data_IF_318358635883
#
_entry.id   IF_318358635883
#
_cell.length_a   1.000
_cell.length_b   1.000
_cell.length_c   1.000
_cell.angle_alpha   90.00
_cell.angle_beta   90.00
_cell.angle_gamma   90.00
#
_symmetry.space_group_name_H-M   'P 1'
#
loop_
_entity.id
_entity.type
_entity.pdbx_description
1 polymer ?
#
# COMPACT_ATOMS: atom_id res chain seq x y z
N UNK A 1 7.21 -12.89 -19.53
CA UNK A 1 6.80 -11.96 -18.35
C UNK A 1 7.56 -12.94 -17.12
N UNK A 2 8.27 -12.36 -16.08
CA UNK A 2 8.87 -13.03 -15.19
C UNK A 2 7.81 -13.53 -13.69
N UNK A 3 7.55 -14.41 -13.75
CA UNK A 3 6.38 -15.06 -12.52
C UNK A 3 7.39 -14.29 -11.29
N UNK A 4 6.20 -14.23 -10.35
CA UNK A 4 6.07 -14.16 -9.00
C UNK A 4 6.85 -14.93 -8.20
N UNK A 5 8.27 -14.66 -7.62
CA UNK A 5 8.84 -15.13 -6.44
C UNK A 5 8.41 -14.87 -5.55
N UNK A 6 7.20 -16.52 -5.00
CA UNK A 6 6.88 -17.07 -3.74
C UNK A 6 7.69 -16.64 -2.46
N UNK A 7 9.00 -17.44 -2.41
CA UNK A 7 9.86 -16.79 -1.77
C UNK A 7 10.14 -16.23 -1.02
N UNK A 8 9.98 -15.02 -1.97
CA UNK A 8 10.19 -13.85 -1.49
C UNK A 8 8.88 -13.03 -1.04
N UNK A 9 7.80 -13.09 -0.92
CA UNK A 9 6.74 -12.74 -0.97
C UNK A 9 6.33 -13.16 0.90
N UNK A 10 6.37 -12.21 1.47
CA UNK A 10 5.66 -12.18 3.20
C UNK A 10 4.40 -11.70 3.07
N UNK A 11 3.27 -12.38 3.55
CA UNK A 11 1.80 -12.14 3.47
C UNK A 11 1.64 -12.06 5.11
N UNK A 12 0.96 -10.72 5.64
CA UNK A 12 0.91 -10.21 6.81
C UNK A 12 -0.89 -9.84 6.89
N UNK A 13 -1.30 -11.09 6.92
CA UNK A 13 -3.28 -11.39 6.69
C UNK A 13 -3.88 -10.46 7.05
N UNK A 14 -3.79 -9.94 8.57
CA UNK A 14 -4.07 -9.33 9.11
C UNK A 14 -3.70 -8.27 10.51
N UNK A 15 -2.71 -7.09 9.56
CA UNK A 15 -1.69 -6.71 10.13
C UNK A 15 -3.08 -5.32 10.67
N UNK A 16 -2.35 -5.30 12.09
CA UNK A 16 -3.72 -3.84 12.91
C UNK A 16 -3.80 -2.25 12.17
N UNK A 17 -5.02 -1.49 12.52
CA UNK A 17 -4.76 -0.36 11.83
C UNK A 17 -6.05 0.22 13.13
N UNK A 18 -5.18 0.47 14.20
CA UNK A 18 -5.71 0.89 15.18
C UNK A 18 -6.22 1.93 15.17
N UNK A 19 -6.01 2.95 14.10
CA UNK A 19 -6.45 4.17 13.85
C UNK A 19 -8.31 3.81 13.47
N UNK A 20 -8.19 3.28 12.83
CA UNK A 20 -9.46 2.74 11.76
C UNK A 20 -10.29 1.78 12.53
N UNK A 21 -9.97 0.75 13.98
CA UNK A 21 -10.65 -0.01 14.38
C UNK A 21 -10.45 -1.27 13.44
N UNK A 22 -9.75 -1.73 12.50
CA UNK A 22 -9.78 -3.27 11.69
C UNK A 22 -8.34 -3.54 11.43
N UNK A 23 -8.46 -4.35 10.84
CA UNK A 23 -6.95 -5.01 9.86
C UNK A 23 -7.01 -4.92 8.18
N UNK A 24 -6.09 -5.13 8.29
CA UNK A 24 -5.79 -4.83 6.46
C UNK A 24 -4.30 -5.90 6.09
N UNK A 25 -4.67 -7.14 4.90
CA UNK A 25 -3.63 -7.69 4.20
C UNK A 25 -2.83 -6.55 3.76
N UNK A 26 -1.01 -7.00 4.42
CA UNK A 26 0.02 -6.25 3.48
C UNK A 26 0.99 -7.42 3.26
N UNK A 27 1.51 -7.08 2.15
CA UNK A 27 2.45 -7.97 1.75
C UNK A 27 3.86 -7.25 1.23
N UNK A 28 4.57 -7.83 1.52
CA UNK A 28 6.18 -7.49 1.93
C UNK A 28 6.61 -8.02 0.80
N UNK A 29 6.94 -7.59 -0.34
CA UNK A 29 8.37 -8.19 -1.46
C UNK A 29 9.51 -8.09 -1.40
N UNK A 30 10.59 -9.12 -1.09
CA UNK A 30 11.51 -8.64 -0.65
C UNK A 30 12.74 -8.74 -2.12
N UNK A 31 13.93 -7.96 -2.19
CA UNK A 31 14.70 -7.59 -2.99
C UNK A 31 15.18 -9.16 -3.33
N UNK A 32 15.76 -9.61 -4.48
CA UNK A 32 16.62 -10.78 -5.01
C UNK A 32 18.50 -10.01 -3.89
N UNK A 33 18.81 -11.21 -4.01
CA UNK A 33 20.32 -11.04 -2.69
C UNK A 33 19.80 -10.78 -1.43
N UNK A 34 18.22 -10.54 -0.73
CA UNK A 34 17.86 -10.50 0.31
C UNK A 34 18.39 -11.25 1.21
N UNK A 35 18.38 -12.62 1.44
CA UNK A 35 18.97 -13.66 2.11
C UNK A 35 20.68 -13.80 2.13
N UNK A 36 21.47 -13.21 1.00
CA UNK A 36 22.65 -14.02 1.26
C UNK A 36 23.16 -12.60 1.39
N UNK A 37 22.52 -11.28 1.59
CA UNK A 37 23.52 -10.59 2.36
C UNK A 37 23.00 -9.41 3.57
N UNK A 38 23.92 -8.91 4.20
CA UNK A 38 22.87 -7.80 5.39
C UNK A 38 22.72 -6.46 5.28
N UNK A 39 22.81 -6.19 3.51
CA UNK A 39 22.61 -5.01 3.36
C UNK A 39 21.29 -4.64 3.25
N UNK A 40 20.81 -3.06 4.17
CA UNK A 40 19.47 -2.81 4.25
C UNK A 40 18.95 -1.83 2.83
N UNK A 41 18.13 -2.37 2.73
CA UNK A 41 17.33 -1.49 1.41
C UNK A 41 16.28 -0.25 1.18
N UNK A 42 15.72 0.64 0.00
CA UNK A 42 15.03 1.69 0.54
C UNK A 42 13.47 0.41 0.47
N UNK A 43 12.58 1.34 0.72
CA UNK A 43 11.30 0.58 0.91
C UNK A 43 10.01 1.69 -0.52
N UNK A 44 9.39 1.05 -0.97
CA UNK A 44 8.12 1.25 -0.80
C UNK A 44 6.73 0.80 -0.91
N UNK A 45 6.38 1.96 -0.24
CA UNK A 45 4.81 1.65 0.26
C UNK A 45 4.07 1.50 -0.73
N UNK A 46 2.97 0.82 -1.44
CA UNK A 46 2.44 1.19 -2.58
C UNK A 46 0.51 0.63 -2.23
N UNK A 47 -0.13 1.41 -2.63
CA UNK A 47 -1.39 1.38 -2.05
C UNK A 47 -2.02 -0.06 -3.41
N UNK A 48 -3.43 0.03 -3.19
CA UNK A 48 -3.83 -1.17 -3.79
C UNK A 48 -2.75 -2.37 -4.10
N UNK A 49 -2.51 -3.59 -2.84
CA UNK A 49 -1.58 -4.47 -2.47
C UNK A 49 -2.07 -5.62 -3.65
N UNK A 50 -3.43 -5.56 -3.54
CA UNK A 50 -4.20 -6.68 -4.74
C UNK A 50 -3.80 -6.57 -6.07
N UNK A 51 -3.44 -5.57 -6.78
CA UNK A 51 -3.34 -5.06 -8.11
C UNK A 51 -1.99 -5.53 -8.44
N UNK A 52 -1.02 -5.42 -7.64
CA UNK A 52 0.57 -5.70 -7.68
C UNK A 52 0.99 -7.06 -7.18
N UNK A 53 0.11 -7.95 -6.69
CA UNK A 53 0.64 -9.36 -6.35
C UNK A 53 -0.41 -10.18 -6.85
N UNK A 54 -1.63 -9.90 -6.92
CA UNK A 54 -2.90 -10.58 -7.19
C UNK A 54 -3.46 -10.11 -8.04
N UNK A 55 -3.35 -10.81 -9.43
CA UNK A 55 -4.14 -10.26 -10.63
C UNK A 55 -5.72 -10.98 -10.53
N UNK A 56 -5.98 -11.78 -9.76
CA UNK A 56 -7.67 -12.05 -9.77
C UNK A 56 -8.09 -10.84 -8.74
N UNK A 57 -7.75 -10.71 -7.92
CA UNK A 57 -8.60 -9.94 -6.92
C UNK A 57 -7.87 -8.54 -7.02
N UNK A 58 -7.14 -8.15 -8.19
CA UNK A 58 -6.85 -6.42 -8.78
C UNK A 58 -8.41 -5.80 -9.45
N UNK A 59 -8.54 -4.77 -8.48
CA UNK A 59 -9.45 -3.59 -9.06
C UNK A 59 -9.53 -3.53 -10.70
N UNK A 60 -10.38 -3.60 -10.88
CA UNK A 60 -10.38 -3.88 -12.87
C UNK A 60 -9.52 -5.26 -13.10
N UNK A 61 -9.19 -6.40 -12.30
CA UNK A 61 -8.76 -7.37 -12.88
C UNK A 61 -7.67 -7.42 -13.72
N UNK A 62 -6.68 -6.51 -13.52
CA UNK A 62 -5.61 -6.29 -13.80
C UNK A 62 -4.34 -6.11 -12.47
N UNK A 63 -3.10 -6.88 -13.41
CA UNK A 63 -2.07 -7.06 -12.70
C UNK A 63 -1.19 -5.69 -13.15
N UNK A 64 -0.20 -4.87 -12.13
CA UNK A 64 0.35 -3.81 -12.56
C UNK A 64 1.98 -4.47 -12.59
N UNK A 65 2.25 -5.52 -12.28
CA UNK A 65 3.88 -6.49 -12.79
C UNK A 65 4.82 -5.52 -12.47
N UNK A 66 4.30 -4.65 -11.02
CA UNK A 66 5.61 -4.11 -10.38
C UNK A 66 6.99 -5.09 -9.85
N UNK A 67 6.15 -5.92 -9.54
CA UNK A 67 7.31 -6.91 -8.51
C UNK A 67 8.09 -7.49 -10.03
N UNK A 68 7.63 -7.73 -10.94
CA UNK A 68 8.23 -8.15 -12.42
C UNK A 68 9.21 -6.96 -12.78
N UNK A 69 8.94 -5.59 -12.85
CA UNK A 69 9.35 -4.48 -13.20
C UNK A 69 10.46 -4.28 -12.50
N UNK A 70 10.62 -4.65 -10.93
CA UNK A 70 11.86 -4.37 -10.03
C UNK A 70 12.85 -5.20 -9.92
N UNK A 71 12.40 -6.67 -10.49
CA UNK A 71 13.09 -8.13 -10.66
C UNK A 71 13.74 -7.72 -12.15
N UNK A 72 13.53 -6.34 -13.11
CA UNK A 72 14.21 -6.84 -14.40
C UNK A 72 15.58 -5.51 -14.16
N UNK A 73 14.57 -4.39 -13.46
CA UNK A 73 15.72 -3.11 -12.97
C UNK A 73 16.62 -3.05 -12.11
N UNK A 74 16.49 -4.33 -11.35
CA UNK A 74 17.88 -4.21 -9.99
C UNK A 74 17.82 -5.60 -10.26
N UNK A 75 19.47 -5.77 -9.92
CA UNK A 75 20.14 -7.05 -9.71
C UNK A 75 20.33 -7.23 -8.40
N UNK A 76 21.08 -8.26 -7.93
CA UNK A 76 21.00 -9.68 -6.91
C UNK A 76 21.88 -8.32 -5.85
N UNK A 77 22.04 -7.14 -6.21
CA UNK A 77 23.23 -6.74 -5.19
C UNK A 77 22.78 -5.00 -5.22
N UNK A 78 21.33 -4.66 -5.61
CA UNK A 78 20.60 -3.53 -5.61
C UNK A 78 19.18 -4.18 -5.42
N UNK A 79 18.10 -2.76 -5.17
CA UNK A 79 16.92 -3.51 -5.30
C UNK A 79 16.14 -2.62 -3.67
N UNK A 80 14.71 -3.20 -3.76
CA UNK A 80 13.78 -1.83 -3.07
C UNK A 80 12.87 -3.35 -2.21
N UNK A 81 12.27 -3.00 -1.25
CA UNK A 81 11.53 -3.33 -0.53
C UNK A 81 10.01 -2.97 -1.03
N UNK A 82 9.47 -3.68 -1.81
CA UNK A 82 8.08 -3.52 -2.04
C UNK A 82 6.75 -3.78 -1.21
N UNK A 83 6.06 -3.20 -0.39
CA UNK A 83 5.29 -3.33 0.47
C UNK A 83 3.82 -2.71 -0.02
N UNK A 84 3.43 -3.82 0.00
CA UNK A 84 1.57 -3.38 -1.06
C UNK A 84 1.15 -3.84 0.38
N UNK A 85 -0.57 -2.30 0.31
CA UNK A 85 -1.27 -2.27 1.23
C UNK A 85 -2.54 -2.68 0.26
N UNK A 86 -3.04 -4.03 1.06
CA UNK A 86 -4.51 -3.60 0.05
C UNK A 86 -5.18 -3.07 0.53
N UNK A 87 -6.59 -2.76 -0.39
CA UNK A 87 -7.53 -1.66 0.05
C UNK A 87 -8.54 -3.01 0.46
N UNK A 88 -9.76 -2.84 1.18
CA UNK A 88 -10.49 -3.07 1.86
C UNK A 88 -11.52 -3.95 1.04
N UNK A 89 -12.07 -5.11 1.36
CA UNK A 89 -13.52 -5.79 1.06
C UNK A 89 -14.38 -5.37 1.05
N UNK A 90 -14.66 -4.00 2.04
CA UNK A 90 -15.64 -3.96 2.48
C UNK A 90 -16.33 -3.15 1.51
N UNK A 91 -17.58 -3.05 1.92
CA UNK A 91 -18.72 -1.73 0.40
C UNK A 91 -18.07 -2.55 -1.14
N UNK A 92 -17.92 -3.72 -1.31
CA UNK A 92 -17.96 -4.56 -2.85
C UNK A 92 -16.50 -4.46 -3.25
N UNK A 93 -15.62 -3.94 -2.42
CA UNK A 93 -13.99 -3.16 -2.71
C UNK A 93 -14.04 -2.24 -2.82
N UNK A 94 -15.05 -1.35 -2.62
CA UNK A 94 -14.68 0.37 -2.74
C UNK A 94 -14.37 1.11 -1.31
N UNK A 95 -14.09 0.57 -0.20
CA UNK A 95 -13.55 0.67 1.05
C UNK A 95 -12.48 1.29 0.45
N UNK A 96 -11.52 1.46 -0.12
CA UNK A 96 -10.56 2.62 -0.65
C UNK A 96 -10.88 4.49 -0.78
N UNK A 97 -12.82 4.57 -1.26
CA UNK A 97 -13.49 5.50 -0.82
C UNK A 97 -13.03 6.06 0.36
N UNK A 98 -13.00 5.52 1.31
CA UNK A 98 -13.37 5.97 2.85
C UNK A 98 -11.66 6.07 3.41
N UNK A 99 -10.87 5.01 2.98
CA UNK A 99 -9.12 5.48 3.22
C UNK A 99 -8.41 6.26 2.91
N UNK A 100 -9.15 6.36 1.42
CA UNK A 100 -7.85 7.21 0.47
C UNK A 100 -8.46 9.04 0.59
N UNK A 101 -9.46 8.78 1.32
CA UNK A 101 -10.28 10.51 1.12
C UNK A 101 -10.08 11.06 2.18
N UNK A 102 -10.04 12.35 2.59
CA UNK A 102 -9.25 13.10 3.78
C UNK A 102 -10.43 13.76 4.39
N UNK A 103 -11.32 13.92 3.68
CA UNK A 103 -12.87 14.51 4.11
C UNK A 103 -13.67 13.67 3.49
N UNK A 104 -15.06 13.69 4.61
CA UNK A 104 -16.67 13.05 4.14
C UNK A 104 -16.78 13.54 3.08
N UNK A 105 -17.09 12.76 1.61
CA UNK A 105 -17.98 13.18 0.65
C UNK A 105 -19.23 14.00 1.10
N UNK A 106 -19.33 15.32 0.93
CA UNK A 106 -20.81 16.08 0.92
C UNK A 106 -21.57 15.82 0.06
N UNK A 107 -21.48 15.50 -0.96
CA UNK A 107 -22.01 15.36 -1.83
C UNK A 107 -22.54 13.37 -2.01
N UNK A 108 -23.37 12.93 -2.67
CA UNK A 108 -23.92 11.81 -2.23
C UNK A 108 -23.51 11.73 -4.08
N UNK A 109 -22.65 10.94 -5.05
CA UNK A 109 -22.35 10.58 -5.88
C UNK A 109 -23.11 8.70 -6.06
N UNK A 110 -24.48 9.20 -7.25
CA UNK A 110 -24.70 7.58 -7.53
C UNK A 110 -24.43 6.82 -8.80
N UNK A 111 -23.38 5.89 -8.72
CA UNK A 111 -23.32 4.85 -9.75
C UNK A 111 -24.35 3.83 -9.65
N UNK A 112 -24.57 3.76 -11.19
CA UNK A 112 -25.45 2.12 -11.31
C UNK A 112 -24.68 1.27 -10.90
N UNK A 113 -24.70 0.01 -10.40
CA UNK A 113 -23.57 -1.17 -9.58
C UNK A 113 -22.96 -0.81 -8.32
N UNK A 114 -23.17 0.49 -7.95
CA UNK A 114 -22.15 0.79 -7.38
C UNK A 114 -23.08 0.06 -5.21
N UNK A 115 -22.24 0.02 -4.65
CA UNK A 115 -22.89 0.04 -3.28
C UNK A 115 -23.60 1.02 -2.63
N UNK A 116 -24.98 1.30 -2.65
CA UNK A 116 -25.53 2.46 -1.77
C UNK A 116 -24.86 3.05 -0.30
N UNK A 117 -24.47 1.86 -0.33
CA UNK A 117 -23.55 2.55 1.62
C UNK A 117 -22.35 3.34 1.18
N UNK A 118 -21.97 3.68 -0.25
CA UNK A 118 -21.13 4.26 -0.61
C UNK A 118 -21.04 6.22 -0.72
N UNK A 119 -22.27 5.89 -1.06
CA UNK A 119 -23.19 7.55 -1.13
C UNK A 119 -22.57 8.33 0.14
N UNK A 120 -21.95 8.11 1.38
CA UNK A 120 -21.48 8.60 2.39
C UNK A 120 -20.31 8.03 2.79
N UNK A 121 -19.27 7.86 1.51
CA UNK A 121 -18.15 7.77 2.07
C UNK A 121 -16.78 9.06 2.36
N UNK A 122 -15.90 8.75 2.48
CA UNK A 122 -14.52 9.27 2.89
C UNK A 122 -14.45 9.86 4.41
N UNK A 123 -13.42 10.55 5.02
CA UNK A 123 -13.13 11.21 6.10
C UNK A 123 -12.30 10.48 7.00
N UNK A 124 -11.36 9.59 6.45
CA UNK A 124 -10.80 7.90 7.05
C UNK A 124 -9.33 7.93 6.23
N UNK A 125 -8.99 9.67 5.61
CA UNK A 125 -7.61 9.39 5.34
C UNK A 125 -6.42 10.01 6.03
N UNK A 126 -6.96 10.94 7.08
CA UNK A 126 -6.15 10.80 7.70
C UNK A 126 -5.54 9.73 8.98
N UNK A 127 -6.84 8.94 9.51
CA UNK A 127 -6.59 7.68 9.92
C UNK A 127 -5.67 6.79 9.56
N UNK A 128 -5.92 6.79 7.58
CA UNK A 128 -4.98 5.77 7.33
C UNK A 128 -3.59 6.26 7.26
N UNK A 129 -2.95 7.20 6.81
CA UNK A 129 -1.79 7.78 6.85
C UNK A 129 -1.20 7.99 8.48
N UNK A 130 -2.30 8.35 9.65
CA UNK A 130 -2.01 7.91 10.78
C UNK A 130 -0.98 6.53 10.95
N UNK A 131 -1.67 5.61 10.29
CA UNK A 131 -1.92 3.86 10.82
C UNK A 131 -0.26 3.88 9.62
N UNK A 132 -0.04 4.00 8.66
CA UNK A 132 1.09 4.04 7.65
C UNK A 132 2.44 4.62 8.98
N UNK A 133 2.30 5.78 9.32
CA UNK A 133 3.05 6.26 10.09
C UNK A 133 3.43 5.76 11.37
N UNK A 134 2.40 5.58 12.14
CA UNK A 134 2.90 5.03 13.23
C UNK A 134 2.72 3.68 13.68
N UNK A 135 2.23 2.76 12.49
CA UNK A 135 1.99 1.62 12.57
C UNK A 135 3.09 0.89 12.41
N UNK A 136 2.62 0.75 10.54
CA UNK A 136 3.44 0.08 9.26
C UNK A 136 4.63 -0.04 9.34
N UNK A 137 5.11 1.72 8.98
CA UNK A 137 6.37 1.59 8.83
C UNK A 137 7.25 1.25 9.93
N UNK A 138 7.00 2.04 11.41
CA UNK A 138 7.85 1.13 12.25
C UNK A 138 8.16 -0.60 12.19
N UNK A 139 6.59 -1.14 12.47
CA UNK A 139 6.50 -2.45 12.09
C UNK A 139 7.52 -3.03 10.89
N UNK A 140 7.58 -2.15 9.70
CA UNK A 140 8.51 -2.51 8.62
C UNK A 140 10.08 -2.65 8.94
N UNK A 141 10.44 -1.13 9.58
CA UNK A 141 11.98 -0.98 9.87
C UNK A 141 12.39 -1.77 10.97
N UNK A 142 11.73 -2.42 11.97
CA UNK A 142 11.89 -2.94 13.22
C UNK A 142 11.88 -4.42 12.18
N UNK A 143 11.23 -5.28 11.93
CA UNK A 143 11.42 -6.60 11.55
C UNK A 143 12.06 -6.86 9.91
N UNK A 144 12.60 -5.91 8.91
CA UNK A 144 12.96 -6.57 7.73
C UNK A 144 14.45 -4.83 8.22
N UNK A 145 15.50 -5.27 7.01
CA UNK A 145 16.69 -4.49 6.56
C UNK A 145 16.47 -3.13 6.18
N UNK A 146 15.55 -2.32 6.50
CA UNK A 146 15.51 -1.15 5.87
C UNK A 146 16.41 -0.32 5.92
N UNK A 147 16.21 0.80 5.06
CA UNK A 147 16.94 2.08 4.81
C UNK A 147 15.91 3.25 5.64
N UNK A 148 15.86 3.42 6.62
CA UNK A 148 14.81 4.07 7.81
C UNK A 148 14.15 5.30 7.05
N UNK A 149 15.70 6.23 7.03
CA UNK A 149 15.06 7.51 6.46
C UNK A 149 14.73 7.90 5.51
N UNK A 150 13.67 9.42 5.60
CA UNK A 150 12.91 9.57 4.61
C UNK A 150 13.33 9.57 2.95
N UNK A 151 14.68 10.10 2.95
CA UNK A 151 15.21 10.01 1.42
C UNK A 151 14.80 8.39 0.28
N UNK A 152 15.20 7.42 1.37
CA UNK A 152 15.18 5.89 0.84
C UNK A 152 13.25 5.37 0.96
N UNK A 153 12.34 5.93 1.63
CA UNK A 153 11.12 6.04 1.73
C UNK A 153 10.71 6.51 0.70
N UNK A 154 9.71 5.59 -0.09
CA UNK A 154 8.83 6.40 -1.07
C UNK A 154 7.10 5.67 -0.87
N UNK A 155 6.22 6.54 -1.13
CA UNK A 155 4.91 6.07 -0.87
C UNK A 155 4.51 6.33 -2.66
N UNK A 156 3.67 4.96 -3.18
CA UNK A 156 3.10 5.12 -4.52
C UNK A 156 1.66 4.57 -4.60
N UNK A 157 1.02 4.99 -5.67
CA UNK A 157 -0.39 4.35 -6.33
C UNK A 157 -0.94 5.06 -6.83
N UNK A 158 -2.21 4.59 -7.39
CA UNK A 158 -2.57 4.75 -8.48
C UNK A 158 -4.46 5.76 -8.32
N UNK A 159 -4.80 6.87 -9.03
CA UNK A 159 -6.01 6.92 -9.23
C UNK A 159 -6.61 7.71 -7.89
N UNK A 160 -7.15 7.01 -7.16
CA UNK A 160 -7.93 7.96 -6.19
C UNK A 160 -6.89 8.69 -4.82
N UNK A 161 -5.53 7.31 -4.85
CA UNK A 161 -4.70 7.92 -4.03
C UNK A 161 -3.55 8.49 -4.09
N UNK A 162 -3.50 9.22 -5.41
CA UNK A 162 -2.78 10.76 -6.01
C UNK A 162 -3.88 11.70 -5.45
N UNK A 163 -5.23 11.76 -5.38
CA UNK A 163 -5.79 12.60 -4.49
C UNK A 163 -5.58 12.57 -3.36
N UNK A 164 -5.68 11.60 -2.11
CA UNK A 164 -5.18 11.09 -0.89
C UNK A 164 -3.44 12.33 -0.67
N UNK A 165 -2.75 12.05 -1.70
CA UNK A 165 -1.32 13.08 -1.68
C UNK A 165 -1.15 13.69 -1.64
N UNK A 166 -2.01 14.69 -3.07
CA UNK A 166 -1.95 15.94 -2.86
C UNK A 166 -2.55 16.72 -1.70
N UNK A 167 -3.94 16.09 -1.18
CA UNK A 167 -4.09 16.54 0.06
C UNK A 167 -3.70 15.91 1.18
N UNK A 168 -2.63 15.73 1.34
CA UNK A 168 -2.03 15.01 2.82
C UNK A 168 -0.57 15.70 3.11
N UNK A 169 -0.14 16.25 2.10
CA UNK A 169 1.53 16.98 1.60
C UNK A 169 1.16 18.23 2.61
N UNK A 170 0.28 18.21 3.28
CA UNK A 170 0.32 19.82 4.56
C UNK A 170 -0.01 19.08 5.63
N UNK A 171 0.09 18.02 5.68
CA UNK A 171 -0.27 17.40 6.90
C UNK A 171 0.97 16.56 7.94
N UNK A 172 1.62 15.80 7.21
CA UNK A 172 2.64 14.91 7.54
C UNK A 172 3.86 15.37 7.30
N UNK A 173 4.83 15.98 7.81
CA UNK A 173 5.99 16.30 7.89
C UNK A 173 6.70 14.99 8.55
N UNK A 174 6.27 14.15 8.93
CA UNK A 174 6.80 12.61 8.90
C UNK A 174 7.51 11.90 7.87
N UNK A 175 6.56 11.72 6.66
CA UNK A 175 6.89 11.39 5.80
C UNK A 175 7.42 11.65 4.68
N UNK A 176 7.70 13.35 4.61
CA UNK A 176 8.38 13.75 3.45
C UNK A 176 9.37 14.63 4.28
#
# INVERSE_FOLDING_TARGET
MQELDLSRLITLEAFPMAQLGRTRRVQVYLPKGYTESNRSYPVIYMHDGQTIFDGENAFGGRNWHVHSSLDHFFDDQSGVILVGIDNGTEHNGLCRMYEYSPWPMDQAFELPSWDPAVKQSGGQGKAYVEFIVNELKPYIDANYRTQSQREFTAIAGSSMWIHQLVCSIGTSEHLF
#
